data_IF_238433808792
#
_entry.id   IF_238433808792
#
_cell.length_a   1.000
_cell.length_b   1.000
_cell.length_c   1.000
_cell.angle_alpha   90.00
_cell.angle_beta   90.00
_cell.angle_gamma   90.00
#
_symmetry.space_group_name_H-M   'P 1'
#
loop_
_entity.id
_entity.type
_entity.pdbx_description
1 polymer ?
#
# COMPACT_ATOMS: atom_id res chain seq x y z
N UNK A 1 1.81 -1.41 -14.13
CA UNK A 1 2.13 0.04 -13.92
C UNK A 1 2.17 0.10 -12.47
N UNK A 2 3.36 1.01 -12.26
CA UNK A 2 3.48 1.58 -10.57
C UNK A 2 2.54 2.22 -10.16
N UNK A 3 1.84 2.15 -8.68
CA UNK A 3 0.89 3.41 -8.17
C UNK A 3 1.80 3.63 -7.26
N UNK A 4 1.44 4.96 -6.44
CA UNK A 4 2.64 5.73 -5.39
C UNK A 4 0.89 5.61 -4.62
N UNK A 5 0.91 4.86 -3.69
CA UNK A 5 0.20 5.01 -2.76
C UNK A 5 0.22 6.26 -1.32
N UNK A 6 -0.86 7.06 -1.60
CA UNK A 6 0.03 8.24 -0.44
C UNK A 6 -1.60 7.91 0.98
N UNK A 7 -0.79 7.70 2.38
CA UNK A 7 -1.80 7.61 3.53
C UNK A 7 -1.09 7.76 4.86
N UNK A 8 -1.75 8.33 5.65
CA UNK A 8 -1.39 8.37 6.82
C UNK A 8 -1.62 7.03 7.76
N UNK A 9 -0.69 7.06 9.25
CA UNK A 9 -1.17 6.54 9.77
C UNK A 9 -0.98 7.03 11.41
N UNK A 10 -1.49 7.17 11.98
CA UNK A 10 -1.73 7.85 13.26
C UNK A 10 -1.45 9.75 13.06
N UNK A 11 -1.31 10.11 11.57
CA UNK A 11 -1.46 11.29 11.53
C UNK A 11 0.13 11.46 10.84
N UNK A 12 0.62 10.50 10.71
CA UNK A 12 1.86 10.63 9.92
C UNK A 12 1.93 10.43 8.41
N UNK A 13 2.27 10.86 7.60
CA UNK A 13 1.98 10.55 6.23
C UNK A 13 3.13 9.82 5.84
N UNK A 14 2.44 8.91 5.24
CA UNK A 14 3.18 7.39 4.71
C UNK A 14 3.19 7.27 2.93
N UNK A 15 4.03 6.65 2.34
CA UNK A 15 4.35 6.65 0.84
C UNK A 15 4.52 4.65 0.46
N UNK A 16 3.73 4.27 -0.25
CA UNK A 16 3.94 2.88 -0.62
C UNK A 16 3.79 2.70 -1.98
N UNK A 17 4.31 2.15 -2.59
CA UNK A 17 4.89 1.54 -3.77
C UNK A 17 3.85 0.22 -4.03
N UNK A 18 3.21 0.15 -5.11
CA UNK A 18 2.20 -1.18 -5.34
C UNK A 18 2.48 -1.35 -6.72
N UNK A 19 3.08 -2.63 -7.57
CA UNK A 19 3.39 -2.96 -8.55
C UNK A 19 1.77 -3.56 -8.97
N UNK A 20 1.12 -3.26 -10.13
CA UNK A 20 -0.06 -3.86 -10.46
C UNK A 20 0.09 -4.21 -12.25
N UNK A 21 -0.29 -5.23 -13.08
CA UNK A 21 -0.59 -5.10 -14.57
C UNK A 21 -1.68 -4.42 -14.71
N UNK A 22 -2.54 -4.08 -13.98
CA UNK A 22 -3.93 -3.16 -14.69
C UNK A 22 -4.09 -2.15 -13.12
N UNK A 23 -5.14 -1.36 -13.94
CA UNK A 23 -5.75 -0.53 -13.35
C UNK A 23 -5.80 -0.77 -11.43
N UNK A 24 -5.13 -0.11 -10.26
CA UNK A 24 -5.23 -0.05 -9.44
C UNK A 24 -6.42 -0.40 -8.72
N UNK A 25 -6.59 -1.74 -8.09
CA UNK A 25 -7.95 -2.27 -7.79
C UNK A 25 -8.04 -1.70 -6.29
N UNK A 26 -9.18 -1.03 -5.61
CA UNK A 26 -8.97 -0.44 -4.09
C UNK A 26 -8.45 -1.62 -2.93
N UNK A 27 -9.07 -2.94 -3.53
CA UNK A 27 -8.97 -4.00 -2.39
C UNK A 27 -7.21 -4.17 -2.41
N UNK A 28 -6.44 -3.83 -3.23
CA UNK A 28 -5.30 -4.37 -3.23
C UNK A 28 -4.34 -3.00 -2.74
N UNK A 29 -4.79 -2.15 -2.94
CA UNK A 29 -4.34 -0.66 -2.17
C UNK A 29 -4.38 -1.15 -1.17
N UNK A 30 -5.81 -1.22 -0.15
CA UNK A 30 -5.83 -1.60 1.04
C UNK A 30 -5.19 -2.59 1.45
N UNK A 31 -4.93 -3.73 1.22
CA UNK A 31 -4.07 -4.74 1.49
C UNK A 31 -2.80 -4.46 1.40
N UNK A 32 -2.12 -3.71 0.07
CA UNK A 32 -0.78 -3.40 0.16
C UNK A 32 -0.08 -2.14 1.58
N UNK A 33 -1.33 -1.27 1.76
CA UNK A 33 -1.14 -0.01 2.93
C UNK A 33 -0.95 -1.13 4.03
N UNK A 34 -1.88 -2.39 4.52
CA UNK A 34 -1.62 -3.43 5.79
C UNK A 34 -0.59 -4.08 5.46
N UNK A 35 -0.23 -4.69 4.72
CA UNK A 35 1.14 -5.03 5.01
C UNK A 35 2.68 -4.65 4.56
N UNK A 36 2.40 -3.14 4.59
CA UNK A 36 3.54 -2.36 5.03
C UNK A 36 3.65 -2.24 5.98
N UNK A 37 2.69 -1.75 6.95
CA UNK A 37 2.17 -1.25 8.36
C UNK A 37 2.57 -2.47 9.40
N UNK A 38 2.19 -4.04 8.89
CA UNK A 38 2.45 -4.87 9.90
C UNK A 38 3.26 -5.80 9.36
N UNK A 39 4.23 -5.85 10.39
CA UNK A 39 5.71 -6.68 10.34
C UNK A 39 5.21 -8.37 9.65
N UNK A 40 5.75 -8.43 8.59
CA UNK A 40 5.67 -10.41 8.21
C UNK A 40 5.87 -11.16 8.63
N UNK A 41 4.61 -11.32 9.62
CA UNK A 41 4.69 -12.79 10.43
C UNK A 41 3.32 -12.30 11.54
N UNK A 42 3.09 -11.05 11.95
CA UNK A 42 1.91 -10.58 12.76
C UNK A 42 0.03 -11.35 12.02
N UNK A 43 -0.04 -11.23 10.74
CA UNK A 43 -1.02 -11.87 10.66
C UNK A 43 -1.65 -13.21 10.97
N UNK A 44 -0.86 -14.52 11.58
CA UNK A 44 -0.68 -15.15 11.93
C UNK A 44 -1.76 -14.95 13.49
N UNK A 45 -1.57 -14.39 14.05
CA UNK A 45 -1.93 -14.05 15.69
C UNK A 45 -3.08 -13.33 15.55
N UNK A 46 -2.94 -12.27 14.61
CA UNK A 46 -4.48 -11.39 14.82
C UNK A 46 -5.42 -11.43 14.07
N UNK A 47 -5.20 -12.33 12.93
CA UNK A 47 -6.08 -12.79 12.59
C UNK A 47 -7.41 -13.82 12.61
N UNK A 48 -7.23 -14.51 13.82
CA UNK A 48 -8.10 -15.11 14.63
C UNK A 48 -8.68 -14.83 15.62
N UNK A 49 -8.53 -13.36 15.78
CA UNK A 49 -8.92 -12.32 16.80
C UNK A 49 -9.70 -11.43 16.00
N UNK A 50 -9.27 -10.71 14.35
CA UNK A 50 -10.11 -10.20 13.25
C UNK A 50 -11.50 -10.84 12.54
N UNK A 51 -12.52 -10.81 13.41
CA UNK A 51 -13.63 -10.91 12.59
C UNK A 51 -14.11 -10.18 11.97
N UNK A 52 -13.12 -9.31 11.19
CA UNK A 52 -13.16 -8.23 10.73
C UNK A 52 -12.59 -7.86 8.91
N UNK A 53 -13.75 -7.19 7.98
CA UNK A 53 -13.29 -6.50 6.62
C UNK A 53 -11.39 -6.01 6.85
N UNK A 54 -11.12 -6.14 6.12
CA UNK A 54 -9.72 -5.22 5.85
C UNK A 54 -10.01 -4.08 6.26
N UNK A 55 -11.20 -3.35 6.11
CA UNK A 55 -11.58 -2.12 6.31
C UNK A 55 -11.41 -1.74 7.55
N UNK A 56 -11.86 -2.06 8.42
CA UNK A 56 -12.01 -2.35 9.76
C UNK A 56 -10.75 -2.45 10.60
N UNK A 57 -9.74 -3.18 9.79
CA UNK A 57 -8.29 -3.34 10.34
C UNK A 57 -7.24 -1.85 10.11
N UNK A 58 -7.83 -1.32 9.06
CA UNK A 58 -7.40 -0.03 8.44
C UNK A 58 -7.62 0.54 9.41
N UNK A 59 -8.86 0.80 9.48
CA UNK A 59 -9.38 1.66 10.41
C UNK A 59 -8.79 1.73 12.20
N UNK A 60 -8.79 0.61 12.61
CA UNK A 60 -8.10 0.46 13.92
C UNK A 60 -6.85 0.76 14.01
N UNK A 61 -5.88 0.66 13.15
CA UNK A 61 -4.75 1.08 13.22
C UNK A 61 -4.43 2.50 13.01
N UNK A 62 -5.32 3.18 12.71
CA UNK A 62 -5.48 4.32 12.52
C UNK A 62 -4.92 5.14 11.03
N UNK A 63 -5.21 3.86 10.26
CA UNK A 63 -4.63 4.45 8.92
C UNK A 63 -5.69 5.24 8.44
N UNK A 64 -5.65 6.35 7.75
CA UNK A 64 -6.06 6.64 6.04
C UNK A 64 -5.00 6.62 4.47
N UNK A 65 -6.06 5.72 3.74
CA UNK A 65 -5.42 6.27 2.41
C UNK A 65 -6.29 7.50 1.89
N UNK A 66 -5.17 8.47 1.72
CA UNK A 66 -4.99 9.95 1.28
C UNK A 66 -5.04 9.92 -0.23
N UNK A 67 -4.47 9.00 -1.20
CA UNK A 67 -4.32 9.14 -2.57
C UNK A 67 -3.96 8.17 -3.27
N UNK A 68 -4.31 7.81 -4.66
CA UNK A 68 -3.18 6.70 -5.28
C UNK A 68 -2.96 7.38 -6.68
N UNK A 69 -1.42 7.69 -6.96
CA UNK A 69 -1.26 8.39 -8.48
C UNK A 69 -0.38 6.95 -9.03
N UNK A 70 -1.24 6.87 -10.36
CA UNK A 70 0.10 6.28 -11.10
C UNK A 70 0.99 6.98 -11.26
N UNK A 71 2.14 6.04 -11.47
CA UNK A 71 3.82 6.10 -11.21
C UNK A 71 4.05 5.67 -13.18
N UNK A 72 4.17 6.74 -13.69
CA UNK A 72 5.00 6.47 -14.80
C UNK A 72 6.47 5.84 -14.90
N UNK A 73 6.50 4.85 -15.30
CA UNK A 73 8.06 4.47 -15.31
C UNK A 73 8.94 5.58 -16.19
N UNK A 74 9.60 7.02 -15.67
CA UNK A 74 10.50 7.43 -16.91
C UNK A 74 11.15 6.42 -17.07
N UNK A 75 11.25 6.19 -18.17
CA UNK A 75 12.37 5.16 -18.85
C UNK A 75 13.95 5.86 -18.62
N UNK A 76 14.97 5.37 -17.42
CA UNK A 76 16.49 5.85 -17.17
C UNK A 76 16.64 6.47 -18.57
N UNK A 77 17.22 7.62 -18.66
CA UNK A 77 18.08 7.64 -20.12
C UNK A 77 19.10 6.75 -20.01
N UNK A 78 18.80 6.15 -20.81
CA UNK A 78 19.92 5.15 -21.52
C UNK A 78 21.44 5.56 -21.36
N UNK A 79 21.94 5.14 -20.54
CA UNK A 79 23.36 5.52 -20.61
C UNK A 79 24.41 5.16 -21.31
N UNK A 80 23.90 5.10 -22.56
CA UNK A 80 24.52 5.09 -23.71
C UNK A 80 25.49 5.98 -23.84
N UNK A 81 27.00 5.54 -22.88
CA UNK A 81 28.56 5.90 -22.74
C UNK A 81 28.84 4.66 -23.63
N UNK A 82 29.17 4.87 -24.87
CA UNK A 82 29.99 4.62 -25.90
C UNK A 82 31.38 4.75 -25.19
#
# INVERSE_FOLDING_TARGET
MDCLIIYSRDGERRFQTLTTRFIPNMKAVEFTVLSAELPAGHLSQGANQASGSVRELIRQLGIEIIDVLPVRKSVPPDEKRA
#
